data_IF_587115764495
#
_entry.id   IF_587115764495
#
_cell.length_a   1.000
_cell.length_b   1.000
_cell.length_c   1.000
_cell.angle_alpha   90.00
_cell.angle_beta   90.00
_cell.angle_gamma   90.00
#
_symmetry.space_group_name_H-M   'P 1'
#
loop_
_entity.id
_entity.type
_entity.pdbx_description
1 polymer ?
#
# COMPACT_ATOMS: atom_id res chain seq x y z
N UNK A 1 -21.19 0.21 -18.63
CA UNK A 1 -20.15 0.04 -18.84
C UNK A 1 -19.18 -0.95 -19.29
N UNK A 2 -18.09 -0.59 -19.86
CA UNK A 2 -17.44 -1.82 -20.22
C UNK A 2 -16.46 -2.21 -18.96
N UNK A 3 -15.89 -3.31 -18.75
CA UNK A 3 -14.81 -4.05 -18.01
C UNK A 3 -13.31 -3.52 -18.01
N UNK A 4 -13.00 -3.67 -19.40
CA UNK A 4 -11.33 -3.22 -19.80
C UNK A 4 -11.45 -1.61 -20.07
N UNK A 5 -10.32 -1.47 -19.90
CA UNK A 5 -10.03 0.02 -20.35
C UNK A 5 -9.97 0.09 -22.27
N UNK A 6 -10.46 1.60 -22.22
CA UNK A 6 -10.37 2.25 -23.70
C UNK A 6 -9.38 2.98 -23.85
N UNK A 7 -8.90 3.83 -25.29
CA UNK A 7 -7.97 4.91 -25.24
C UNK A 7 -8.75 5.94 -25.21
N UNK A 8 -10.54 5.69 -24.27
CA UNK A 8 -10.97 7.17 -24.23
C UNK A 8 -11.45 7.64 -22.90
N UNK A 9 -11.51 6.30 -22.27
CA UNK A 9 -12.09 6.14 -20.49
C UNK A 9 -11.48 4.54 -20.02
N UNK A 10 -11.21 4.66 -18.31
CA UNK A 10 -11.03 3.43 -17.70
C UNK A 10 -12.28 2.77 -17.57
N UNK A 11 -11.68 1.62 -17.66
CA UNK A 11 -12.52 0.31 -17.35
C UNK A 11 -13.40 0.12 -15.83
N UNK A 12 -14.33 -0.56 -15.78
CA UNK A 12 -14.83 -0.34 -14.48
C UNK A 12 -13.73 -1.64 -13.63
N UNK A 13 -12.82 -2.34 -13.80
CA UNK A 13 -11.78 -3.11 -13.37
C UNK A 13 -10.83 -1.97 -12.61
N UNK A 14 -10.17 -0.92 -13.49
CA UNK A 14 -8.98 -0.21 -12.70
C UNK A 14 -9.88 0.99 -11.92
N UNK A 15 -11.09 1.24 -12.09
CA UNK A 15 -11.39 2.30 -11.15
C UNK A 15 -11.96 1.67 -9.86
N UNK A 16 -12.20 0.30 -10.10
CA UNK A 16 -12.55 -0.98 -8.60
C UNK A 16 -11.51 -1.35 -7.71
N UNK A 17 -10.25 -1.08 -8.29
CA UNK A 17 -8.79 -1.58 -8.26
C UNK A 17 -8.32 -0.37 -7.57
N UNK A 18 -9.12 0.94 -7.98
CA UNK A 18 -8.36 1.74 -7.67
C UNK A 18 -9.01 2.34 -5.88
N UNK A 19 -10.41 2.77 -6.10
CA UNK A 19 -10.76 2.23 -4.88
C UNK A 19 -10.78 1.61 -3.78
N UNK A 20 -9.90 0.36 -4.07
CA UNK A 20 -9.88 -0.49 -3.47
C UNK A 20 -8.63 -0.29 -2.25
N UNK A 21 -7.83 0.49 -3.34
CA UNK A 21 -6.88 0.52 -2.91
C UNK A 21 -6.47 1.72 -2.20
N UNK A 22 -6.69 2.41 -2.27
CA UNK A 22 -7.25 4.06 -2.33
C UNK A 22 -7.85 4.18 -0.40
N UNK A 23 -9.00 3.64 -0.26
CA UNK A 23 -9.85 3.03 0.68
C UNK A 23 -9.14 2.14 1.80
N UNK A 24 -8.11 1.24 1.61
CA UNK A 24 -7.50 0.15 2.16
C UNK A 24 -6.61 1.30 2.78
N UNK A 25 -5.52 1.80 1.97
CA UNK A 25 -4.14 2.35 2.12
C UNK A 25 -4.88 3.42 3.21
N UNK A 26 -5.78 4.07 3.08
CA UNK A 26 -6.36 5.07 4.27
C UNK A 26 -6.74 4.40 5.79
N UNK A 27 -7.22 3.46 5.40
CA UNK A 27 -7.70 2.37 6.79
C UNK A 27 -6.76 1.76 7.57
N UNK A 28 -5.67 1.16 6.93
CA UNK A 28 -4.07 1.00 7.21
C UNK A 28 -3.45 1.94 8.04
N UNK A 29 -3.50 3.23 7.33
CA UNK A 29 -2.79 3.94 7.79
C UNK A 29 -3.23 5.12 9.16
N UNK A 30 -4.90 4.82 9.19
CA UNK A 30 -5.52 5.29 10.57
C UNK A 30 -5.82 4.03 11.60
N UNK A 31 -5.40 2.45 10.83
CA UNK A 31 -5.28 2.27 12.05
C UNK A 31 -3.97 1.49 12.66
N UNK A 32 -3.03 1.50 11.60
CA UNK A 32 -1.36 2.26 12.40
C UNK A 32 -1.48 3.42 13.23
N UNK A 33 -1.90 4.29 12.81
CA UNK A 33 -1.38 5.47 13.99
C UNK A 33 -2.21 5.08 15.04
N UNK A 34 -3.30 3.93 15.44
CA UNK A 34 -4.16 3.78 16.24
C UNK A 34 -3.44 2.40 17.22
N UNK A 35 -2.85 1.99 16.45
CA UNK A 35 -2.34 0.92 17.05
C UNK A 35 -1.21 0.93 18.00
N UNK A 36 -0.12 1.81 17.59
CA UNK A 36 1.04 2.14 18.35
C UNK A 36 1.09 2.88 19.67
N UNK A 37 -0.59 3.24 19.82
CA UNK A 37 -0.73 3.88 21.20
C UNK A 37 -1.48 3.01 22.15
N UNK A 38 -1.53 1.45 21.44
CA UNK A 38 -2.40 0.61 22.46
C UNK A 38 -0.76 0.17 23.18
N UNK A 39 -1.49 -0.09 24.62
CA UNK A 39 -0.69 -0.62 26.10
C UNK A 39 -1.08 -1.96 25.64
N UNK A 40 -0.50 -2.69 26.85
CA UNK A 40 -0.36 -4.27 26.99
C UNK A 40 -1.73 -4.79 27.20
N UNK A 41 -2.04 -3.88 28.18
CA UNK A 41 -3.65 -4.08 28.99
C UNK A 41 -4.77 -3.95 27.79
N UNK A 42 -4.66 -3.03 26.60
CA UNK A 42 -5.70 -3.10 25.72
C UNK A 42 -6.17 -4.62 25.11
N UNK A 43 -7.19 -4.76 25.15
CA UNK A 43 -7.84 -6.05 24.26
C UNK A 43 -6.98 -6.04 22.60
N UNK A 44 -6.86 -4.81 22.11
CA UNK A 44 -6.38 -4.75 21.05
C UNK A 44 -5.24 -4.60 20.70
N UNK A 45 -4.24 -4.65 21.31
CA UNK A 45 -3.00 -4.56 21.43
C UNK A 45 -2.27 -5.52 20.88
N UNK A 46 -2.70 -7.05 20.59
CA UNK A 46 -2.53 -7.98 19.89
C UNK A 46 -3.16 -7.96 18.34
N UNK A 47 -4.41 -7.67 18.56
CA UNK A 47 -5.63 -7.43 17.45
C UNK A 47 -5.32 -7.02 16.09
N UNK A 48 -4.60 -5.80 16.69
CA UNK A 48 -4.86 -4.54 15.71
C UNK A 48 -3.52 -4.77 14.62
N UNK A 49 -2.55 -4.82 15.60
CA UNK A 49 -0.99 -5.06 14.58
C UNK A 49 -1.30 -6.36 13.78
N UNK A 50 -1.63 -7.52 14.37
CA UNK A 50 -2.19 -8.76 13.64
C UNK A 50 -2.51 -8.32 11.69
N UNK A 51 -4.06 -7.79 12.28
CA UNK A 51 -5.09 -7.03 11.09
C UNK A 51 -3.98 -6.39 10.34
N UNK A 52 -3.76 -5.48 10.73
CA UNK A 52 -2.49 -4.45 9.68
C UNK A 52 -1.68 -5.23 9.48
N UNK A 53 -0.81 -6.14 9.51
CA UNK A 53 -0.21 -6.85 8.83
C UNK A 53 -0.42 -7.59 7.37
N UNK A 54 -1.56 -8.23 8.07
CA UNK A 54 -2.40 -9.61 7.02
C UNK A 54 -3.29 -8.89 6.31
N UNK A 55 -3.68 -7.63 6.65
CA UNK A 55 -4.84 -6.37 5.68
C UNK A 55 -3.15 -6.33 4.37
N UNK A 56 -2.33 -5.79 5.01
CA UNK A 56 -1.41 -5.00 4.17
C UNK A 56 -0.42 -5.71 3.22
N UNK A 57 -0.54 -7.73 3.60
CA UNK A 57 -0.12 -8.33 2.79
C UNK A 57 -0.81 -8.39 1.54
N UNK A 58 -2.40 -8.79 1.64
CA UNK A 58 -3.26 -9.27 1.37
C UNK A 58 -3.30 -7.66 -0.24
N UNK A 59 -2.94 -6.11 0.66
CA UNK A 59 -3.04 -5.02 -0.23
C UNK A 59 -1.83 -4.98 -1.12
N UNK A 60 -0.69 -5.68 -0.59
CA UNK A 60 0.50 -5.69 -1.53
C UNK A 60 0.17 -6.76 -2.85
N UNK A 61 -0.43 -7.71 -2.51
CA UNK A 61 -1.07 -8.49 -3.98
C UNK A 61 -1.83 -7.54 -4.91
N UNK A 62 -3.03 -7.14 -4.45
CA UNK A 62 -4.16 -6.71 -4.86
C UNK A 62 -3.18 -4.96 -5.80
N UNK A 63 -2.58 -4.29 -5.09
CA UNK A 63 -1.11 -3.40 -6.20
C UNK A 63 -0.59 -4.01 -6.77
N UNK A 64 -0.03 -5.54 -6.61
CA UNK A 64 0.73 -6.43 -7.77
C UNK A 64 -0.35 -6.08 -9.36
N UNK A 65 -1.26 -7.31 -8.75
CA UNK A 65 -2.30 -7.19 -9.65
C UNK A 65 -2.81 -5.80 -10.68
N UNK A 66 -2.97 -4.67 -9.46
CA UNK A 66 -3.29 -3.41 -10.44
C UNK A 66 -2.10 -3.23 -11.76
N UNK A 67 -0.83 -3.12 -11.25
CA UNK A 67 0.33 -3.08 -11.75
C UNK A 67 0.39 -3.87 -13.21
N UNK A 68 0.22 -5.61 -12.70
CA UNK A 68 0.21 -6.08 -14.11
C UNK A 68 -1.20 -5.57 -15.02
N UNK A 69 -2.44 -4.94 -14.45
CA UNK A 69 -3.36 -4.80 -14.88
C UNK A 69 -2.96 -3.47 -16.16
N UNK A 70 -2.29 -2.52 -14.95
CA UNK A 70 -2.07 -1.27 -15.73
C UNK A 70 -1.26 -1.42 -16.84
N UNK A 71 -0.09 -2.68 -17.37
CA UNK A 71 0.74 -3.12 -18.11
C UNK A 71 0.13 -3.53 -19.14
N UNK A 72 -0.53 -4.43 -19.23
CA UNK A 72 -1.78 -5.05 -20.23
C UNK A 72 -3.06 -4.42 -20.59
N UNK A 73 -3.28 -2.83 -19.92
CA UNK A 73 -4.61 -2.26 -20.64
C UNK A 73 -3.94 -1.43 -21.34
N UNK A 74 -4.79 -1.05 -22.78
CA UNK A 74 -4.70 0.69 -22.97
C UNK A 74 -4.58 1.39 -22.11
N UNK A 75 -4.07 2.64 -22.26
CA UNK A 75 -4.14 3.60 -21.33
C UNK A 75 -4.90 4.59 -22.00
N UNK A 76 -6.00 5.34 -21.50
CA UNK A 76 -6.83 6.43 -22.00
C UNK A 76 -5.61 8.19 -22.09
N UNK A 77 -5.75 8.89 -23.22
CA UNK A 77 -5.42 10.24 -23.70
C UNK A 77 -5.27 10.86 -22.35
N UNK A 78 -4.05 11.51 -22.05
CA UNK A 78 -3.89 12.43 -20.78
C UNK A 78 -4.28 13.73 -21.41
N UNK A 79 -5.67 14.57 -20.89
CA UNK A 79 -6.00 15.99 -21.49
C UNK A 79 -5.09 17.16 -20.66
N UNK A 80 -4.45 17.73 -20.89
CA UNK A 80 -4.05 19.01 -20.25
C UNK A 80 -2.88 19.56 -21.42
N UNK A 81 -2.58 20.85 -20.49
CA UNK A 81 -1.05 21.25 -21.02
C UNK A 81 0.47 20.57 -20.74
N UNK A 82 1.44 20.50 -21.41
CA UNK A 82 2.22 19.68 -21.34
C UNK A 82 3.12 19.83 -20.26
N UNK A 83 3.53 20.41 -19.53
CA UNK A 83 3.40 21.10 -18.02
C UNK A 83 2.69 19.78 -17.12
N UNK A 84 1.58 19.95 -17.21
CA UNK A 84 0.23 19.82 -16.10
C UNK A 84 0.39 17.57 -16.47
N UNK A 85 0.81 17.35 -17.75
CA UNK A 85 0.38 15.78 -17.62
C UNK A 85 1.76 15.28 -17.43
N UNK A 86 2.95 15.95 -17.64
CA UNK A 86 4.38 15.92 -17.32
C UNK A 86 4.43 15.54 -15.66
N UNK A 87 3.75 16.27 -14.87
CA UNK A 87 3.43 16.38 -13.46
C UNK A 87 2.48 15.12 -12.74
N UNK A 88 1.51 15.25 -13.70
CA UNK A 88 0.36 13.93 -13.11
C UNK A 88 1.20 12.70 -13.12
N UNK A 89 2.02 12.47 -14.82
CA UNK A 89 2.27 10.76 -14.83
C UNK A 89 3.19 10.63 -13.55
N UNK A 90 4.16 11.66 -13.58
CA UNK A 90 5.01 11.46 -12.03
C UNK A 90 4.21 11.05 -10.65
N UNK A 91 3.32 11.91 -10.52
CA UNK A 91 2.77 11.29 -9.21
C UNK A 91 1.85 9.96 -9.53
N UNK A 92 1.24 9.62 -10.44
CA UNK A 92 0.29 8.64 -10.86
C UNK A 92 1.50 7.69 -10.47
N UNK A 93 2.98 7.59 -11.09
CA UNK A 93 3.86 6.80 -11.14
C UNK A 93 4.47 6.42 -9.61
N UNK A 94 4.69 7.93 -9.07
CA UNK A 94 4.94 7.42 -7.49
C UNK A 94 3.89 6.87 -6.60
N UNK A 95 2.41 7.24 -6.81
CA UNK A 95 1.65 6.46 -6.25
C UNK A 95 1.39 5.16 -6.91
N UNK A 96 1.92 4.78 -7.45
CA UNK A 96 1.71 3.33 -7.84
C UNK A 96 2.72 2.75 -7.33
N UNK A 97 4.09 3.35 -7.01
CA UNK A 97 5.40 2.18 -6.78
C UNK A 97 5.55 2.56 -5.21
N UNK A 98 5.29 3.70 -4.53
CA UNK A 98 5.23 4.25 -2.93
C UNK A 98 4.44 3.10 -2.34
N UNK A 99 3.00 2.98 -2.46
CA UNK A 99 2.66 1.84 -1.83
C UNK A 99 3.28 0.39 -1.73
N UNK A 100 4.50 0.05 -2.99
CA UNK A 100 4.81 -1.27 -2.37
C UNK A 100 6.61 -1.15 -1.48
N UNK A 101 7.05 -0.26 -1.48
CA UNK A 101 8.03 0.31 -0.88
C UNK A 101 7.40 0.56 0.67
N UNK A 102 6.51 0.86 0.91
CA UNK A 102 5.87 0.90 2.50
C UNK A 102 5.27 -0.51 2.58
N UNK A 103 5.04 -1.00 2.17
CA UNK A 103 4.43 -2.64 2.24
C UNK A 103 5.57 -3.48 2.59
N UNK A 104 7.28 -3.32 1.67
CA UNK A 104 8.08 -4.25 1.91
C UNK A 104 8.55 -3.45 3.23
N UNK A 105 8.96 -2.41 3.69
CA UNK A 105 9.29 -1.84 5.18
C UNK A 105 8.35 -2.36 6.12
N UNK A 106 6.97 -2.23 6.00
CA UNK A 106 6.18 -2.69 6.69
C UNK A 106 6.89 -4.43 7.31
N UNK A 107 7.05 -5.37 5.95
CA UNK A 107 7.31 -6.67 5.97
C UNK A 107 8.42 -6.75 6.67
N UNK A 108 9.51 -5.79 6.45
CA UNK A 108 10.69 -6.20 7.27
C UNK A 108 10.61 -5.52 8.62
N UNK A 109 9.87 -4.79 9.47
CA UNK A 109 9.37 -4.84 10.55
C UNK A 109 9.06 -5.85 11.25
N UNK A 110 7.75 -6.58 10.46
CA UNK A 110 7.19 -7.85 10.91
C UNK A 110 8.12 -9.01 10.82
N UNK A 111 8.86 -9.12 10.18
CA UNK A 111 9.67 -10.60 10.12
C UNK A 111 11.26 -10.64 10.68
N UNK A 112 11.39 -9.22 11.98
CA UNK A 112 12.75 -8.55 12.43
C UNK A 112 13.62 -9.87 13.25
N UNK A 113 12.25 -10.34 13.86
CA UNK A 113 12.61 -11.13 15.20
C UNK A 113 12.48 -12.70 14.18
N UNK A 114 12.67 -12.69 13.01
CA UNK A 114 12.46 -14.16 12.62
C UNK A 114 11.13 -14.85 12.02
N UNK A 115 10.07 -14.29 12.83
CA UNK A 115 8.80 -14.38 13.00
C UNK A 115 8.17 -14.61 11.45
N UNK A 116 7.43 -15.60 10.59
CA UNK A 116 6.01 -15.51 9.77
C UNK A 116 5.14 -14.45 9.90
N UNK A 117 4.96 -13.77 9.00
CA UNK A 117 3.48 -13.17 9.26
C UNK A 117 2.38 -13.82 8.79
N UNK A 118 1.20 -14.29 9.61
CA UNK A 118 -0.03 -15.08 9.67
C UNK A 118 -0.72 -14.12 8.56
N UNK A 119 -1.56 -14.66 7.59
CA UNK A 119 -2.57 -13.94 6.61
C UNK A 119 -3.94 -14.65 7.15
N UNK A 120 -4.54 -14.10 8.09
CA UNK A 120 -5.58 -14.88 8.77
C UNK A 120 -5.91 -16.14 8.86
N UNK A 121 -4.87 -16.93 9.04
CA UNK A 121 -4.95 -18.38 8.90
C UNK A 121 -4.86 -18.73 8.03
N UNK A 122 -4.74 -17.88 6.36
CA UNK A 122 -4.87 -18.54 5.26
C UNK A 122 -3.68 -19.71 5.05
N UNK A 123 -2.29 -18.70 4.83
CA UNK A 123 -1.45 -18.73 4.90
C UNK A 123 -0.33 -17.95 4.94
N UNK A 124 0.86 -18.19 5.61
CA UNK A 124 2.10 -17.85 6.07
C UNK A 124 2.87 -17.26 5.01
N UNK A 125 3.57 -15.66 5.03
CA UNK A 125 4.57 -14.88 4.45
C UNK A 125 5.78 -15.35 5.29
N UNK A 126 6.56 -16.20 4.77
CA UNK A 126 8.10 -16.67 5.63
C UNK A 126 8.76 -15.23 5.43
N UNK A 127 9.86 -14.84 7.06
CA UNK A 127 11.07 -14.18 7.28
C UNK A 127 11.86 -14.61 6.71
N UNK A 128 11.60 -13.83 5.29
CA UNK A 128 13.20 -14.22 4.72
C UNK A 128 14.66 -13.48 4.25
N UNK A 129 14.08 -12.05 5.13
CA UNK A 129 14.73 -11.01 5.83
C UNK A 129 14.86 -11.13 7.28
N UNK A 130 15.58 -11.59 7.99
CA UNK A 130 15.13 -11.58 9.23
C UNK A 130 16.82 -11.24 10.23
N UNK A 131 16.58 -10.87 11.78
CA UNK A 131 18.00 -11.07 12.71
C UNK A 131 19.11 -9.98 12.45
N UNK A 132 18.55 -9.09 11.31
CA UNK A 132 19.13 -7.67 11.45
C UNK A 132 19.42 -6.74 12.38
N UNK A 133 20.82 -6.82 13.24
CA UNK A 133 21.04 -5.42 13.66
C UNK A 133 20.17 -4.24 13.40
N UNK A 134 19.28 -3.29 14.57
CA UNK A 134 18.19 -2.59 14.46
C UNK A 134 17.64 -2.43 12.98
N UNK A 135 17.16 -3.82 12.87
CA UNK A 135 16.14 -3.73 11.66
C UNK A 135 14.52 -3.60 11.57
N UNK A 136 14.41 -3.88 13.09
CA UNK A 136 13.11 -3.49 13.35
C UNK A 136 12.75 -1.76 13.42
N UNK A 137 13.76 -1.09 13.72
CA UNK A 137 13.63 0.47 14.33
C UNK A 137 13.97 1.10 12.97
N UNK A 138 14.83 0.83 12.28
CA UNK A 138 14.86 1.44 11.05
C UNK A 138 13.97 1.21 9.99
N UNK A 139 13.53 -0.05 9.74
CA UNK A 139 12.38 -0.73 9.22
C UNK A 139 10.63 0.55 9.59
N UNK A 140 11.18 0.64 10.75
CA UNK A 140 9.73 0.92 11.36
C UNK A 140 9.86 2.65 11.15
N UNK A 141 10.79 3.16 10.98
CA UNK A 141 11.09 4.82 10.74
C UNK A 141 10.59 5.08 9.24
N UNK A 142 11.39 4.54 8.58
CA UNK A 142 11.10 4.10 7.45
C UNK A 142 9.61 4.26 6.34
N UNK A 143 8.84 2.68 7.57
CA UNK A 143 7.76 3.03 7.27
C UNK A 143 6.41 3.94 7.67
N UNK A 144 7.04 4.74 8.61
CA UNK A 144 6.12 5.68 9.26
C UNK A 144 6.28 6.91 8.16
N UNK A 145 7.53 7.45 7.70
CA UNK A 145 7.98 8.16 7.01
C UNK A 145 7.18 8.05 5.58
N UNK A 146 7.47 7.07 4.95
CA UNK A 146 7.04 6.54 3.78
C UNK A 146 5.44 6.75 3.52
N UNK A 147 4.84 5.85 4.80
CA UNK A 147 2.85 6.04 4.86
C UNK A 147 2.82 7.30 4.78
N UNK A 148 3.49 8.45 5.77
CA UNK A 148 2.81 9.75 5.84
C UNK A 148 2.77 10.36 3.94
N UNK A 149 3.94 10.04 3.67
CA UNK A 149 4.10 11.02 2.55
C UNK A 149 3.72 10.64 1.20
N UNK A 150 3.03 9.11 1.58
CA UNK A 150 2.26 8.16 0.76
C UNK A 150 0.64 9.04 0.83
N UNK A 151 0.31 9.43 2.12
CA UNK A 151 -1.02 9.62 2.42
C UNK A 151 -1.08 11.45 1.90
N UNK A 152 -0.12 11.64 2.46
CA UNK A 152 -0.01 13.50 1.73
C UNK A 152 -0.40 13.35 0.30
N UNK A 153 0.55 12.55 -0.49
CA UNK A 153 0.35 12.92 -2.03
C UNK A 153 -0.82 12.60 -2.60
N UNK A 154 -1.14 11.63 -2.33
CA UNK A 154 -2.53 10.81 -2.43
C UNK A 154 -4.04 12.06 -1.86
N UNK A 155 -3.64 12.98 -1.03
CA UNK A 155 -4.72 13.96 -0.52
C UNK A 155 -4.48 15.23 -1.40
N UNK A 156 -3.23 15.53 -1.95
CA UNK A 156 -3.27 16.77 -3.06
C UNK A 156 -3.05 16.23 -4.21
N UNK A 157 -3.12 14.81 -4.84
CA UNK A 157 -3.70 14.38 -6.11
C UNK A 157 -5.10 14.47 -6.21
N UNK A 158 -5.80 14.48 -5.21
CA UNK A 158 -7.35 14.52 -5.44
C UNK A 158 -7.80 15.99 -5.19
N UNK A 159 -7.06 17.18 -4.87
CA UNK A 159 -7.44 18.65 -5.34
C UNK A 159 -7.18 18.74 -6.71
#
# INVERSE_FOLDING_TARGET
>A
MRLVNTRERYGLVAIALHWLIAVTIIALFVLGLWMVELDYYDAWYRRAPAIHKAVGVLLFLVVLLRMVWHWSSPRPQSHGKGHEVVIARWVHRLLLVLPLVVMFSGYLISTADGSSIDVFSLFEVPAIISNIEGQEDIAGDVHFVLAVTLVVIAALHML
#
